data_IF_578324719539
#
_entry.id   IF_578324719539
#
_cell.length_a   1.000
_cell.length_b   1.000
_cell.length_c   1.000
_cell.angle_alpha   90.00
_cell.angle_beta   90.00
_cell.angle_gamma   90.00
#
_symmetry.space_group_name_H-M   'P 1'
#
loop_
_entity.id
_entity.type
_entity.pdbx_description
1 polymer ?
#
# COMPACT_ATOMS: atom_id res chain seq x y z
N UNK A 1 28.33 -11.83 23.66
CA UNK A 1 26.39 -11.23 24.06
C UNK A 1 25.64 -11.43 22.84
N UNK A 2 24.56 -12.33 22.47
CA UNK A 2 23.98 -11.91 21.31
C UNK A 2 22.80 -11.29 21.28
N UNK A 3 22.40 -10.56 22.60
CA UNK A 3 21.38 -9.46 22.89
C UNK A 3 21.64 -8.45 23.32
N UNK A 4 20.65 -7.15 22.69
CA UNK A 4 21.38 -6.03 22.98
C UNK A 4 20.60 -5.65 24.37
N UNK A 5 21.63 -4.98 25.08
CA UNK A 5 20.85 -4.58 26.57
C UNK A 5 19.63 -3.87 26.76
N UNK A 6 19.71 -3.00 25.65
CA UNK A 6 18.22 -2.13 25.53
C UNK A 6 17.42 -2.66 24.34
N UNK A 7 17.52 -4.16 24.14
CA UNK A 7 15.88 -4.86 23.37
C UNK A 7 14.81 -4.84 23.45
N UNK A 8 14.06 -4.34 24.67
CA UNK A 8 13.00 -4.07 24.96
C UNK A 8 12.96 -2.46 24.49
N UNK A 9 13.50 -1.54 24.98
CA UNK A 9 13.07 -0.01 24.17
C UNK A 9 13.11 0.17 23.45
N UNK A 10 14.20 -0.51 22.28
CA UNK A 10 14.71 -0.38 20.73
C UNK A 10 13.09 -1.03 20.24
N UNK A 11 13.03 -2.11 20.64
CA UNK A 11 11.37 -2.44 20.46
C UNK A 11 10.12 -1.56 20.81
N UNK A 12 10.01 -0.97 21.67
CA UNK A 12 9.16 -0.02 21.82
C UNK A 12 9.18 1.38 21.42
N UNK A 13 10.37 1.86 21.14
CA UNK A 13 10.54 2.70 20.19
C UNK A 13 10.09 2.56 18.78
N UNK A 14 11.00 1.55 18.06
CA UNK A 14 10.02 0.68 16.66
C UNK A 14 9.04 0.68 16.84
N UNK A 15 8.14 0.52 17.94
CA UNK A 15 6.64 0.46 17.42
C UNK A 15 6.24 1.50 17.54
N UNK A 16 6.06 2.56 18.42
CA UNK A 16 6.08 3.74 18.37
C UNK A 16 5.89 4.65 17.24
N UNK A 17 7.23 4.52 16.27
CA UNK A 17 7.38 5.36 15.32
C UNK A 17 6.78 4.61 13.80
N UNK A 18 6.69 3.14 13.90
CA UNK A 18 5.71 2.71 13.08
C UNK A 18 4.61 2.82 13.42
N UNK A 19 3.92 2.91 14.70
CA UNK A 19 2.42 3.74 15.00
C UNK A 19 2.34 4.82 14.23
N UNK A 20 2.97 5.41 14.67
CA UNK A 20 3.06 7.27 14.08
C UNK A 20 2.85 7.12 12.41
N UNK A 21 3.97 6.42 12.27
CA UNK A 21 4.29 6.70 10.26
C UNK A 21 2.70 5.69 9.51
N UNK A 22 2.13 4.70 10.25
CA UNK A 22 1.21 4.20 9.84
C UNK A 22 0.05 5.02 10.17
N UNK A 23 -0.56 5.95 11.49
CA UNK A 23 -1.36 6.67 11.38
C UNK A 23 -1.47 8.11 10.53
N UNK A 24 -0.34 8.34 10.12
CA UNK A 24 0.57 9.06 9.20
C UNK A 24 -0.42 8.87 7.62
N UNK A 25 0.30 7.87 7.47
CA UNK A 25 0.00 7.47 6.43
C UNK A 25 -2.06 6.97 6.08
N UNK A 26 -1.97 6.57 7.11
CA UNK A 26 -3.57 6.53 7.04
C UNK A 26 -4.64 7.48 7.26
N UNK A 27 -4.22 8.76 7.47
CA UNK A 27 -4.66 9.97 7.70
C UNK A 27 -4.96 10.78 6.24
N UNK A 28 -3.93 10.23 5.08
CA UNK A 28 -4.01 10.65 4.23
C UNK A 28 -4.47 9.92 2.77
N UNK A 29 -4.93 8.37 3.51
CA UNK A 29 -5.22 7.36 2.63
C UNK A 29 -6.74 6.83 2.84
N UNK A 30 -7.00 7.42 4.43
CA UNK A 30 -8.82 7.22 4.52
C UNK A 30 -9.57 7.92 3.57
N UNK A 31 -10.12 6.77 2.86
CA UNK A 31 -11.42 8.11 2.23
C UNK A 31 -12.73 7.77 2.96
N UNK A 32 -13.60 8.86 3.16
CA UNK A 32 -14.93 8.87 2.93
C UNK A 32 -15.58 8.18 2.19
N UNK A 33 -16.50 7.15 2.67
CA UNK A 33 -17.45 6.31 2.44
C UNK A 33 -18.47 6.95 1.33
N UNK A 34 -18.09 7.40 1.11
CA UNK A 34 -19.26 8.44 -0.01
C UNK A 34 -18.78 9.58 -0.83
N UNK A 35 -17.45 9.17 -0.87
CA UNK A 35 -16.27 9.56 -1.75
C UNK A 35 -16.84 9.52 -3.11
N UNK A 36 -16.81 10.07 -3.93
CA UNK A 36 -16.49 10.03 -6.14
C UNK A 36 -15.72 9.19 -6.15
N UNK A 37 -15.29 8.77 -6.95
CA UNK A 37 -14.18 8.20 -7.87
C UNK A 37 -13.31 9.50 -8.61
N UNK A 38 -13.85 10.33 -8.57
CA UNK A 38 -13.22 11.23 -9.22
C UNK A 38 -12.63 12.42 -8.55
N UNK A 39 -13.10 12.30 -7.05
CA UNK A 39 -12.40 13.07 -5.95
C UNK A 39 -11.22 13.60 -6.26
N UNK A 40 -10.75 14.65 -5.69
CA UNK A 40 -9.54 15.17 -5.51
C UNK A 40 -8.48 14.26 -4.61
N UNK A 41 -9.49 14.05 -3.35
CA UNK A 41 -8.79 12.86 -2.39
C UNK A 41 -8.84 11.54 -2.71
N UNK A 42 -9.34 10.82 -3.48
CA UNK A 42 -8.63 9.77 -4.11
C UNK A 42 -7.94 10.23 -4.91
N UNK A 43 -7.19 10.95 -6.14
CA UNK A 43 -6.11 11.38 -6.45
C UNK A 43 -4.46 11.73 -5.65
N UNK A 44 -5.14 12.30 -4.29
CA UNK A 44 -4.49 12.25 -3.34
C UNK A 44 -3.94 11.32 -2.70
N UNK A 45 -4.27 10.29 -2.29
CA UNK A 45 -4.47 9.14 -1.07
C UNK A 45 -3.62 8.46 -2.13
N UNK A 46 -3.88 8.26 -3.83
CA UNK A 46 -2.83 7.35 -4.31
C UNK A 46 -1.36 8.27 -4.51
N UNK A 47 -1.41 9.07 -4.90
CA UNK A 47 -0.09 10.01 -4.65
C UNK A 47 0.41 9.95 -3.28
N UNK A 48 -0.22 9.84 -2.33
CA UNK A 48 0.58 9.66 -0.80
C UNK A 48 1.07 8.19 -0.81
N UNK A 49 0.27 7.52 -1.16
CA UNK A 49 0.92 5.87 -0.98
C UNK A 49 2.17 5.77 -2.18
N UNK A 50 1.77 6.17 -3.07
CA UNK A 50 2.86 6.19 -4.29
C UNK A 50 4.54 6.71 -3.97
N UNK A 51 3.97 8.19 -2.96
CA UNK A 51 5.07 8.76 -2.94
C UNK A 51 6.41 7.84 -1.28
N UNK A 52 4.88 7.13 -0.61
CA UNK A 52 5.73 6.31 0.25
C UNK A 52 6.90 5.35 -0.70
N UNK A 53 6.16 4.56 -1.12
CA UNK A 53 6.31 3.39 -1.87
C UNK A 53 7.43 3.55 -2.86
N UNK A 54 8.13 4.35 -3.45
CA UNK A 54 9.14 5.11 -4.39
C UNK A 54 9.92 5.82 -3.97
N UNK A 55 9.96 6.62 -2.50
CA UNK A 55 10.76 7.26 -1.60
C UNK A 55 11.72 6.25 -0.79
N UNK A 56 13.02 6.64 -1.81
CA UNK A 56 14.19 6.13 -1.36
C UNK A 56 14.55 6.58 0.04
N UNK A 57 14.03 7.10 0.98
CA UNK A 57 13.99 7.56 2.56
C UNK A 57 12.91 6.55 3.40
N UNK A 58 12.09 5.93 2.88
CA UNK A 58 11.05 5.14 3.44
C UNK A 58 11.84 3.60 4.03
N UNK A 59 11.34 3.71 5.22
CA UNK A 59 11.38 2.20 5.64
C UNK A 59 11.32 0.81 5.14
N UNK A 60 11.69 -0.14 5.29
CA UNK A 60 10.81 -1.36 4.29
C UNK A 60 9.65 -1.57 5.15
N UNK A 61 9.32 -1.28 6.51
CA UNK A 61 8.11 -1.45 6.91
C UNK A 61 6.98 -0.70 6.56
N UNK A 62 7.19 0.87 6.12
CA UNK A 62 6.55 1.76 5.96
C UNK A 62 6.00 1.35 4.38
N UNK A 63 6.98 0.74 3.39
CA UNK A 63 6.96 0.60 2.41
C UNK A 63 5.85 -0.71 2.61
N UNK A 64 5.80 -1.06 3.12
CA UNK A 64 5.17 -2.71 3.06
C UNK A 64 3.40 -2.04 3.77
N UNK A 65 3.38 -1.33 4.69
CA UNK A 65 2.26 -0.78 5.07
C UNK A 65 1.82 0.20 3.83
N UNK A 66 2.37 1.07 2.70
CA UNK A 66 1.89 1.65 1.63
C UNK A 66 1.54 0.58 0.59
N UNK A 67 2.29 -0.66 0.57
CA UNK A 67 1.85 -1.64 0.11
C UNK A 67 0.14 -2.03 0.16
N UNK A 68 -0.24 -2.29 1.32
CA UNK A 68 -1.35 -2.92 1.99
C UNK A 68 -2.54 -1.32 1.67
N UNK A 69 -2.02 -0.37 1.88
CA UNK A 69 -2.86 0.84 1.34
C UNK A 69 -3.42 0.86 0.39
N UNK A 70 -2.39 0.57 -1.10
CA UNK A 70 -3.07 0.48 -2.21
C UNK A 70 -3.95 -0.77 -2.65
N UNK A 71 -3.52 -1.65 -2.05
CA UNK A 71 -5.29 -2.57 -2.10
C UNK A 71 -6.16 -2.32 -1.31
N UNK A 72 -5.94 -1.39 -0.29
CA UNK A 72 -7.14 -1.27 0.35
C UNK A 72 -7.80 -0.11 -0.22
N UNK A 73 -7.07 0.91 -0.96
CA UNK A 73 -7.71 1.68 -1.77
C UNK A 73 -8.67 1.53 -2.80
N UNK A 74 -7.97 0.13 -4.06
CA UNK A 74 -8.42 -0.23 -4.84
C UNK A 74 -9.65 -1.29 -4.50
N UNK A 75 -9.34 -1.63 -3.54
CA UNK A 75 -10.61 -2.57 -3.12
C UNK A 75 -11.96 -1.65 -2.33
N UNK A 76 -11.43 -0.60 -2.05
CA UNK A 76 -12.55 0.29 -1.34
C UNK A 76 -13.51 1.21 -2.82
N UNK A 77 -12.19 1.69 -3.72
CA UNK A 77 -13.08 2.47 -4.93
C UNK A 77 -13.90 1.83 -5.94
N UNK A 78 -13.35 -0.06 -5.95
CA UNK A 78 -13.96 -1.04 -6.83
C UNK A 78 -15.30 -0.70 -6.69
N UNK A 79 -15.93 -1.02 -5.83
CA UNK A 79 -17.35 -0.95 -5.80
C UNK A 79 -18.15 0.56 -6.15
N UNK A 80 -17.27 1.70 -5.74
CA UNK A 80 -17.93 2.91 -6.25
C UNK A 80 -18.10 3.53 -7.78
N UNK A 81 -16.89 2.91 -8.18
CA UNK A 81 -16.91 2.90 -9.43
C UNK A 81 -17.79 1.85 -10.23
N UNK A 82 -18.12 1.01 -9.51
CA UNK A 82 -19.02 0.02 -10.33
C UNK A 82 -20.28 0.77 -9.93
N UNK A 83 -20.78 1.42 -9.36
CA UNK A 83 -22.21 1.99 -8.75
C UNK A 83 -22.16 3.33 -9.91
N UNK A 84 -21.26 4.02 -10.21
CA UNK A 84 -20.98 5.04 -10.90
C UNK A 84 -21.89 5.06 -12.08
N UNK A 85 -20.67 3.51 -12.91
CA UNK A 85 -21.24 2.73 -14.17
C UNK A 85 -22.78 2.32 -14.33
N UNK A 86 -22.85 1.63 -12.84
CA UNK A 86 -24.67 1.28 -13.12
C UNK A 86 -25.57 2.31 -13.15
N UNK A 87 -25.64 3.49 -12.52
CA UNK A 87 -25.70 4.50 -13.04
C UNK A 87 -26.06 5.40 -13.98
N UNK A 88 -25.14 5.06 -15.58
CA UNK A 88 -24.62 6.21 -16.33
C UNK A 88 -23.54 7.00 -16.16
N UNK A 89 -23.26 7.28 -15.20
CA UNK A 89 -21.71 8.37 -15.55
C UNK A 89 -20.66 7.65 -16.03
N UNK A 90 -20.88 6.33 -16.37
CA UNK A 90 -20.07 6.00 -17.56
C UNK A 90 -19.60 4.76 -18.67
N UNK A 91 -19.52 4.63 -19.54
CA UNK A 91 -19.54 3.77 -20.68
C UNK A 91 -19.57 2.07 -20.61
N UNK A 92 -20.43 1.76 -21.07
CA UNK A 92 -20.86 -0.39 -20.61
C UNK A 92 -20.12 -0.78 -21.94
N UNK A 93 -19.02 -1.67 -21.17
CA UNK A 93 -18.53 -2.79 -21.51
C UNK A 93 -18.29 -4.13 -20.90
N UNK A 94 -17.87 -5.08 -21.42
CA UNK A 94 -17.89 -6.19 -20.03
C UNK A 94 -17.15 -6.80 -19.95
N UNK A 95 -16.73 -7.38 -18.76
CA UNK A 95 -14.76 -7.71 -18.26
C UNK A 95 -14.58 -7.00 -16.99
N UNK A 96 -13.35 -7.43 -16.27
CA UNK A 96 -12.44 -7.14 -14.77
C UNK A 96 -12.56 -5.12 -15.26
N UNK A 97 -12.98 -4.48 -15.55
CA UNK A 97 -13.18 -3.47 -15.71
C UNK A 97 -13.03 -2.16 -14.73
N UNK A 98 -13.66 -2.73 -13.63
CA UNK A 98 -13.80 -2.07 -12.26
C UNK A 98 -12.62 -1.45 -11.54
N UNK A 99 -11.22 -3.00 -11.58
CA UNK A 99 -10.20 -2.76 -11.20
C UNK A 99 -9.28 -1.79 -12.00
N UNK A 100 -10.13 -2.14 -13.48
CA UNK A 100 -9.03 -1.55 -14.60
C UNK A 100 -8.98 0.11 -14.74
N UNK A 101 -10.26 0.46 -14.23
CA UNK A 101 -11.04 1.92 -14.15
C UNK A 101 -10.17 2.39 -12.88
N UNK A 102 -9.86 2.12 -12.19
CA UNK A 102 -9.35 2.50 -10.68
C UNK A 102 -7.90 2.38 -11.08
N UNK A 103 -7.27 1.23 -11.39
CA UNK A 103 -5.86 1.68 -12.14
C UNK A 103 -5.45 2.66 -12.68
N UNK A 104 -6.88 2.79 -13.51
CA UNK A 104 -6.50 3.93 -14.55
C UNK A 104 -7.05 5.30 -13.80
N UNK A 105 -7.77 5.53 -12.59
CA UNK A 105 -7.11 6.40 -11.41
C UNK A 105 -6.03 6.64 -10.74
N UNK A 106 -5.60 5.57 -10.56
CA UNK A 106 -3.90 5.65 -10.13
C UNK A 106 -3.04 5.83 -11.31
N UNK A 107 -2.75 5.43 -12.14
CA UNK A 107 -2.52 6.09 -13.35
C UNK A 107 -2.88 7.43 -13.51
N UNK A 108 -3.68 7.77 -13.56
CA UNK A 108 -4.21 9.34 -14.16
C UNK A 108 -3.80 10.03 -12.60
N UNK A 109 -3.92 9.68 -11.39
CA UNK A 109 -3.45 10.78 -10.17
C UNK A 109 -1.26 10.75 -10.62
N UNK A 110 -1.04 10.02 -11.19
CA UNK A 110 0.65 10.25 -11.30
C UNK A 110 0.90 10.66 -12.58
N UNK A 111 0.19 10.99 -13.47
CA UNK A 111 0.43 11.69 -14.93
C UNK A 111 0.80 12.51 -14.86
N UNK A 112 1.33 13.52 -13.74
CA UNK A 112 2.46 14.70 -13.47
C UNK A 112 3.57 13.93 -14.44
N UNK A 113 3.89 12.83 -14.11
CA UNK A 113 5.24 12.06 -13.98
C UNK A 113 6.42 11.45 -15.01
N UNK A 114 5.51 11.43 -16.15
CA UNK A 114 5.97 11.14 -17.75
C UNK A 114 6.68 9.94 -17.34
N UNK A 115 6.22 8.80 -16.53
CA UNK A 115 6.86 7.66 -16.89
C UNK A 115 6.31 6.49 -17.73
N UNK A 116 7.17 5.83 -18.65
CA UNK A 116 7.45 5.22 -19.76
C UNK A 116 6.99 3.90 -18.78
N UNK A 117 6.06 2.45 -18.51
CA UNK A 117 5.67 1.57 -18.03
C UNK A 117 5.15 1.70 -16.38
N UNK A 118 4.26 3.03 -16.27
CA UNK A 118 3.89 3.41 -15.23
C UNK A 118 2.84 2.69 -14.72
N UNK A 119 1.93 1.58 -16.08
CA UNK A 119 1.26 1.00 -15.51
C UNK A 119 1.58 -0.14 -15.16
N UNK A 120 2.86 -0.69 -15.48
CA UNK A 120 3.64 -2.10 -14.83
C UNK A 120 3.88 -1.90 -13.57
N UNK A 121 4.57 -0.40 -13.35
CA UNK A 121 4.74 -0.20 -11.59
C UNK A 121 3.46 -0.11 -10.97
N UNK A 122 2.00 -0.01 -11.15
CA UNK A 122 1.38 0.07 -10.11
C UNK A 122 0.68 -1.26 -10.58
N UNK A 123 0.73 -2.26 -11.62
CA UNK A 123 0.44 -3.82 -11.11
C UNK A 123 1.32 -4.27 -10.45
N UNK A 124 2.36 -3.97 -10.39
CA UNK A 124 3.50 -4.78 -9.58
C UNK A 124 3.08 -4.22 -8.16
N UNK A 125 3.16 -2.75 -7.73
CA UNK A 125 2.83 -2.38 -6.44
C UNK A 125 1.44 -2.93 -6.05
N UNK A 126 0.48 -3.20 -6.84
CA UNK A 126 -0.42 -3.87 -5.87
C UNK A 126 -0.47 -5.49 -6.10
N UNK A 127 0.10 -6.19 -6.80
CA UNK A 127 0.77 -7.78 -6.72
C UNK A 127 1.61 -7.75 -5.31
N UNK A 128 2.41 -6.68 -5.14
CA UNK A 128 3.28 -6.86 -3.75
C UNK A 128 2.18 -6.68 -3.00
N UNK A 129 1.47 -5.46 -2.71
CA UNK A 129 0.22 -5.43 -1.78
C UNK A 129 -0.58 -6.87 -1.42
N UNK A 130 -1.08 -7.46 -2.38
CA UNK A 130 -1.70 -8.79 -2.04
C UNK A 130 -0.62 -9.58 -1.07
N UNK A 131 0.64 -9.71 -1.84
CA UNK A 131 1.43 -10.52 -0.99
C UNK A 131 1.39 -10.16 0.61
N UNK A 132 1.76 -8.62 0.58
CA UNK A 132 2.27 -8.37 1.71
C UNK A 132 0.96 -8.40 2.99
N UNK A 133 -0.18 -8.00 1.95
CA UNK A 133 -1.24 -8.22 2.94
C UNK A 133 -1.48 -9.41 3.45
N UNK A 134 -1.27 -10.57 2.97
CA UNK A 134 -1.40 -12.06 3.16
C UNK A 134 -0.56 -11.73 5.28
N UNK A 135 0.47 -11.10 4.53
CA UNK A 135 1.82 -11.46 5.46
C UNK A 135 1.11 -10.58 6.60
N UNK A 136 0.62 -9.72 6.66
CA UNK A 136 0.12 -9.06 7.60
C UNK A 136 -0.99 -9.63 7.94
N UNK A 137 -2.02 -10.82 7.32
CA UNK A 137 -2.89 -11.27 8.14
C UNK A 137 -3.68 -10.06 8.83
N UNK A 138 -4.68 -10.65 10.05
CA UNK A 138 -5.60 -9.44 10.53
C UNK A 138 -5.12 -8.55 10.88
N UNK A 139 -3.87 -7.83 11.14
CA UNK A 139 -3.21 -6.61 11.71
C UNK A 139 -1.84 -6.24 11.08
N UNK A 140 -1.91 -5.01 10.16
CA UNK A 140 -0.69 -4.47 9.59
C UNK A 140 0.45 -3.83 10.65
N UNK A 141 -0.01 -4.21 11.58
CA UNK A 141 0.88 -4.35 12.73
C UNK A 141 1.67 -6.03 13.08
N UNK A 142 1.47 -6.73 12.22
CA UNK A 142 2.60 -8.30 12.17
C UNK A 142 3.31 -7.69 11.16
N UNK A 143 3.48 -6.92 10.47
CA UNK A 143 4.76 -6.66 9.55
C UNK A 143 5.70 -6.15 10.55
N UNK A 144 5.58 -5.47 11.85
CA UNK A 144 6.67 -5.21 12.61
C UNK A 144 7.50 -6.41 12.82
N UNK A 145 7.23 -7.86 12.77
CA UNK A 145 7.89 -9.55 13.04
C UNK A 145 8.76 -9.16 11.88
N UNK A 146 8.82 -8.79 10.68
CA UNK A 146 9.29 -8.82 9.50
C UNK A 146 9.91 -7.74 8.88
N UNK A 147 10.66 -6.56 10.10
CA UNK A 147 11.26 -5.29 10.06
C UNK A 147 12.66 -6.15 9.45
N UNK A 148 13.34 -5.54 9.13
CA UNK A 148 14.66 -5.40 7.89
C UNK A 148 15.58 -5.63 8.83
N UNK A 149 15.53 -5.85 10.75
CA UNK A 149 16.70 -6.81 11.52
C UNK A 149 15.82 -8.51 11.94
N UNK A 150 14.77 -8.68 11.38
CA UNK A 150 14.23 -9.92 11.42
C UNK A 150 14.25 -11.19 10.40
N UNK A 151 14.18 -9.69 8.66
CA UNK A 151 14.96 -10.12 7.46
C UNK A 151 16.23 -10.59 7.76
N UNK A 152 16.76 -10.11 8.80
CA UNK A 152 18.56 -10.38 8.55
C UNK A 152 18.68 -12.42 9.05
N UNK A 153 17.81 -12.67 9.62
CA UNK A 153 17.00 -13.57 10.23
C UNK A 153 16.67 -14.86 9.96
N UNK A 154 15.52 -14.21 9.21
CA UNK A 154 15.13 -14.95 7.75
C UNK A 154 16.08 -15.40 6.43
N UNK A 155 16.61 -14.71 6.20
CA UNK A 155 17.55 -14.50 5.17
C UNK A 155 18.99 -15.91 5.25
N UNK A 156 19.28 -16.14 6.09
CA UNK A 156 19.94 -16.98 7.26
C UNK A 156 18.94 -18.79 6.99
N UNK A 157 18.20 -18.42 7.04
CA UNK A 157 17.42 -20.09 6.77
C UNK A 157 16.76 -20.42 6.14
N UNK A 158 16.74 -19.28 5.23
CA UNK A 158 16.08 -19.67 3.55
C UNK A 158 17.34 -19.74 2.69
N UNK A 159 18.66 -19.44 3.05
CA UNK A 159 19.65 -19.85 2.69
C UNK A 159 20.59 -21.26 3.11
N UNK A 160 19.99 -22.02 3.66
CA UNK A 160 20.20 -23.33 4.77
C UNK A 160 19.42 -24.44 4.01
N UNK A 161 18.72 -24.10 2.92
CA UNK A 161 17.66 -24.87 2.63
C UNK A 161 17.49 -25.08 0.76
N UNK A 162 18.43 -24.59 0.50
CA UNK A 162 18.96 -24.42 -0.72
C UNK A 162 20.45 -24.92 -1.16
#
# INVERSE_FOLDING_TARGET
RLVRRDAIECFVNKCEKIWEDWTSLLRKTTLPSNVASSDARVTAAFRAVHSVISGKQSTCVLRWLAYVRVVALCDSLKPVVRAEREHGEAYRERGDRDINAVLDIYENALRASDRRGLRDVILEHRRTGKRVKLLAGPSPLFLLMYSDEAETVMYTVFYMSG
#
